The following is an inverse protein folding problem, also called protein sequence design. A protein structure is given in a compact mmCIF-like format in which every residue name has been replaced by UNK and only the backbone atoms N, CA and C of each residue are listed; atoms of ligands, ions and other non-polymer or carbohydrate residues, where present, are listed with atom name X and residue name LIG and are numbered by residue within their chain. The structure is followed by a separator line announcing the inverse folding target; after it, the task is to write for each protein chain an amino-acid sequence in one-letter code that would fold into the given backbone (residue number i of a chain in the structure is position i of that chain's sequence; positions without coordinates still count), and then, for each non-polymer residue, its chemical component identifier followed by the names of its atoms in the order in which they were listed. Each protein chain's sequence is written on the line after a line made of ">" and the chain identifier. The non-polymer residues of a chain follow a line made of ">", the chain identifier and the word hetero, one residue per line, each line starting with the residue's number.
data_IF_137945328306
#
_entry.id   IF_137945328306
#
_cell.length_a   1.000
_cell.length_b   1.000
_cell.length_c   1.000
_cell.angle_alpha   90.00
_cell.angle_beta   90.00
_cell.angle_gamma   90.00
#
_symmetry.space_group_name_H-M   'P 1'
#
loop_
_entity.id
_entity.type
_entity.pdbx_description
1 polymer ?
#
# COMPACT_ATOMS: atom_id res chain seq x y z
N UNK A 1 -4.62 -39.75 11.35
CA UNK A 1 -3.74 -39.20 12.10
C UNK A 1 -2.88 -39.50 12.67
N UNK A 2 -1.38 -38.65 12.65
CA UNK A 2 -0.28 -39.32 13.51
C UNK A 2 -0.57 -38.51 14.58
N UNK A 3 -0.35 -39.44 15.94
CA UNK A 3 -0.71 -39.14 17.28
C UNK A 3 0.41 -37.78 18.19
N UNK A 4 1.27 -37.15 17.34
CA UNK A 4 2.13 -36.63 17.40
C UNK A 4 3.34 -36.38 16.90
N UNK A 5 3.70 -35.14 16.64
CA UNK A 5 4.64 -34.38 15.71
C UNK A 5 5.85 -34.01 16.40
N UNK A 6 7.01 -34.42 16.15
CA UNK A 6 8.21 -34.01 16.66
C UNK A 6 8.13 -32.19 15.71
N UNK A 7 8.70 -31.11 16.77
CA UNK A 7 9.09 -30.19 16.61
C UNK A 7 10.34 -29.78 16.60
N UNK A 8 11.16 -30.61 17.28
CA UNK A 8 12.34 -30.36 18.06
C UNK A 8 13.26 -29.73 17.14
N UNK A 9 13.52 -29.85 15.98
CA UNK A 9 13.85 -29.35 14.55
C UNK A 9 13.24 -27.75 14.09
N UNK A 10 12.27 -27.43 14.11
CA UNK A 10 11.29 -26.36 13.91
C UNK A 10 12.18 -25.14 13.84
N UNK A 11 12.75 -24.71 12.66
CA UNK A 11 13.51 -23.62 12.78
C UNK A 11 11.80 -22.39 12.51
N UNK A 12 12.35 -21.20 13.60
CA UNK A 12 11.44 -20.22 13.82
C UNK A 12 11.13 -19.79 12.13
N UNK A 13 10.24 -19.27 11.42
CA UNK A 13 10.25 -18.79 10.27
C UNK A 13 10.25 -16.92 10.79
N UNK A 14 10.27 -16.12 10.07
CA UNK A 14 10.34 -14.99 10.26
C UNK A 14 9.02 -14.65 10.12
N UNK A 15 8.31 -13.77 11.01
CA UNK A 15 6.31 -13.51 10.26
C UNK A 15 6.80 -13.50 8.73
N UNK A 16 5.90 -13.61 7.72
CA UNK A 16 6.04 -13.48 6.79
C UNK A 16 5.10 -11.96 6.48
N UNK A 17 5.64 -10.94 6.16
CA UNK A 17 5.97 -9.72 6.28
C UNK A 17 4.81 -8.95 5.87
N UNK A 18 3.88 -9.42 4.93
CA UNK A 18 3.16 -9.29 4.13
C UNK A 18 2.42 -10.05 3.12
N UNK A 19 0.92 -10.60 4.22
CA UNK A 19 0.21 -11.35 3.19
C UNK A 19 -0.46 -10.55 2.29
N UNK A 20 -0.75 -10.51 1.06
CA UNK A 20 -1.75 -9.91 0.21
C UNK A 20 -3.33 -9.98 0.92
N UNK A 21 -4.20 -9.41 1.25
CA UNK A 21 -5.17 -9.77 1.82
C UNK A 21 -5.70 -9.86 0.73
N UNK A 22 -7.10 -10.92 0.01
CA UNK A 22 -8.02 -10.57 -1.02
C UNK A 22 -8.80 -10.44 -0.68
N UNK A 23 -9.57 -9.31 -0.88
CA UNK A 23 -10.35 -8.38 -1.06
C UNK A 23 -11.76 -8.10 -2.15
N UNK A 24 -13.26 -8.44 -2.36
CA UNK A 24 -14.18 -7.85 -2.97
C UNK A 24 -13.84 -6.75 -2.98
N UNK A 25 -13.94 -6.17 -4.22
CA UNK A 25 -14.57 -4.53 -3.94
C UNK A 25 -15.04 -4.47 -5.47
N UNK A 26 -16.22 -3.00 -5.43
CA UNK A 26 -16.86 -2.89 -6.53
C UNK A 26 -15.93 -1.58 -7.05
N UNK A 27 -16.04 -1.65 -8.15
CA UNK A 27 -15.44 -0.40 -9.18
C UNK A 27 -16.58 -0.01 -10.29
N UNK A 28 -16.68 1.17 -10.64
CA UNK A 28 -16.57 1.69 -11.91
C UNK A 28 -16.28 0.87 -12.99
N UNK A 29 -17.06 1.00 -13.90
CA UNK A 29 -16.82 0.28 -15.19
C UNK A 29 -15.26 1.27 -16.08
N UNK A 30 -15.67 2.69 -16.02
CA UNK A 30 -14.80 3.44 -16.50
C UNK A 30 -13.29 3.52 -15.81
N UNK A 31 -13.19 3.12 -14.03
CA UNK A 31 -12.47 2.86 -13.34
C UNK A 31 -11.20 2.06 -13.76
N UNK A 32 -11.91 0.65 -14.29
CA UNK A 32 -11.44 0.25 -14.58
C UNK A 32 -10.86 -0.28 -15.79
N UNK A 33 -11.64 0.11 -16.70
CA UNK A 33 -11.06 0.62 -17.95
C UNK A 33 -9.51 1.42 -17.80
N UNK A 34 -9.75 2.37 -17.37
CA UNK A 34 -8.46 3.57 -16.98
C UNK A 34 -7.14 2.54 -16.25
N UNK A 35 -7.83 1.84 -15.17
CA UNK A 35 -6.77 1.35 -14.45
C UNK A 35 -5.86 -0.15 -15.64
N UNK A 36 -6.58 -0.54 -16.34
CA UNK A 36 -6.13 -1.55 -17.20
C UNK A 36 -5.11 -1.06 -18.25
N UNK A 37 -5.78 0.07 -18.99
CA UNK A 37 -5.02 1.14 -19.68
C UNK A 37 -3.29 1.92 -19.13
N UNK A 38 -3.72 2.06 -18.03
CA UNK A 38 -2.46 2.91 -17.50
C UNK A 38 -1.45 1.73 -16.93
N UNK A 39 -2.10 0.39 -16.14
CA UNK A 39 -1.53 -0.72 -16.32
C UNK A 39 -0.77 -1.38 -17.09
N UNK A 40 -0.93 -1.71 -18.46
CA UNK A 40 -0.61 -2.01 -19.95
C UNK A 40 0.43 -1.09 -20.24
N UNK A 41 0.56 0.69 -19.97
CA UNK A 41 1.18 1.36 -20.09
C UNK A 41 3.26 0.47 -19.91
N UNK A 42 2.37 0.27 -17.86
CA UNK A 42 3.56 0.46 -17.28
C UNK A 42 4.50 -1.27 -17.30
N UNK A 43 3.56 -2.14 -17.94
CA UNK A 43 3.59 -4.05 -18.18
C UNK A 43 3.59 -4.09 -16.96
N UNK A 44 2.08 -3.98 -16.21
CA UNK A 44 1.65 -4.69 -15.06
C UNK A 44 0.61 -5.13 -15.27
N UNK A 45 0.08 -6.06 -13.75
CA UNK A 45 -1.88 -6.13 -14.53
C UNK A 45 -2.23 -5.37 -13.61
N UNK A 46 -3.48 -5.09 -13.84
CA UNK A 46 -4.13 -3.51 -13.05
C UNK A 46 -4.33 -3.86 -11.71
N UNK A 47 -4.42 -5.30 -11.05
CA UNK A 47 -4.60 -5.35 -9.72
C UNK A 47 -3.27 -4.99 -9.05
N UNK A 48 -2.43 -5.07 -9.65
CA UNK A 48 -0.43 -4.46 -9.33
C UNK A 48 -0.52 -3.54 -9.51
N UNK A 49 -0.73 -2.62 -10.51
CA UNK A 49 -0.95 -1.26 -10.65
C UNK A 49 -1.61 -0.53 -9.71
N UNK A 50 -3.49 -0.98 -9.03
CA UNK A 50 -4.02 -0.61 -7.90
C UNK A 50 -3.55 -0.13 -6.83
N UNK A 51 -3.18 -2.02 -6.58
CA UNK A 51 -2.22 -1.77 -5.46
C UNK A 51 -0.88 -0.76 -5.12
N UNK A 52 -0.29 -0.79 -6.01
CA UNK A 52 0.93 0.06 -6.45
C UNK A 52 0.63 1.52 -6.51
N UNK A 53 -0.41 2.14 -6.93
CA UNK A 53 -1.14 3.05 -6.70
C UNK A 53 -1.60 4.34 -5.87
N UNK A 54 -2.53 3.60 -5.52
CA UNK A 54 -3.14 3.52 -3.95
C UNK A 54 -1.50 3.61 -2.79
N UNK A 55 -0.59 2.48 -2.68
CA UNK A 55 0.42 3.23 -1.87
C UNK A 55 0.91 4.25 -2.26
N UNK A 56 1.43 4.46 -3.64
CA UNK A 56 2.21 6.11 -3.60
C UNK A 56 1.15 7.01 -3.33
N UNK A 57 0.14 6.82 -3.44
CA UNK A 57 -1.16 7.99 -3.12
C UNK A 57 -0.71 8.43 -1.43
N UNK A 58 -1.37 7.20 -0.79
CA UNK A 58 -1.02 7.17 1.02
C UNK A 58 0.43 7.84 1.02
N UNK A 59 1.75 7.38 0.74
CA UNK A 59 3.15 7.85 1.07
C UNK A 59 2.90 9.62 0.86
N UNK A 60 2.21 9.98 -0.50
CA UNK A 60 2.03 10.95 -0.78
C UNK A 60 1.49 12.32 0.20
N UNK A 61 0.29 11.42 0.85
CA UNK A 61 -0.88 12.18 1.23
C UNK A 61 -0.06 13.31 2.40
N UNK A 62 0.83 11.68 3.34
CA UNK A 62 1.48 12.65 4.52
C UNK A 62 2.73 13.64 4.26
N UNK A 63 3.11 13.69 2.86
CA UNK A 63 4.23 14.71 2.60
C UNK A 63 3.53 16.21 1.99
N UNK A 64 2.60 16.28 1.83
CA UNK A 64 1.98 17.46 1.19
C UNK A 64 1.60 18.25 2.91
N UNK A 65 1.02 17.23 3.89
CA UNK A 65 0.43 18.11 4.64
C UNK A 65 1.58 18.37 5.75
N UNK A 66 2.57 17.89 5.92
CA UNK A 66 3.82 18.20 6.50
C UNK A 66 4.51 19.15 5.67
N UNK A 67 4.00 19.48 4.71
CA UNK A 67 5.13 20.15 4.12
C UNK A 67 3.82 21.82 4.18
N UNK A 68 3.11 21.61 4.05
CA UNK A 68 2.49 22.94 4.69
C UNK A 68 2.49 23.06 6.18
N UNK A 69 2.45 22.29 6.98
CA UNK A 69 3.13 22.56 8.21
C UNK A 69 3.90 22.80 8.97
N UNK A 70 5.04 22.55 8.01
CA UNK A 70 6.23 22.98 7.99
C UNK A 70 6.26 24.78 7.30
N UNK A 71 5.79 24.37 6.29
CA UNK A 71 5.44 26.31 5.66
C UNK A 71 4.49 27.14 6.73
N UNK A 72 3.59 26.57 7.38
CA UNK A 72 2.94 27.27 8.15
C UNK A 72 3.38 27.72 9.46
N UNK A 73 4.63 27.05 9.70
CA UNK A 73 5.30 27.02 11.26
C UNK A 73 6.69 28.49 10.48
N UNK A 74 7.18 28.24 9.59
CA UNK A 74 8.52 29.23 9.09
C UNK A 74 7.94 30.60 8.52
N UNK A 75 6.21 30.47 7.89
CA UNK A 75 5.83 32.12 7.43
C UNK A 75 5.19 32.43 9.01
N UNK A 76 4.45 31.79 9.83
CA UNK A 76 3.48 32.18 11.13
C UNK A 76 4.62 32.23 12.40
N UNK A 77 5.94 32.54 12.07
CA UNK A 77 7.22 32.55 13.44
C UNK A 77 5.58 33.01 14.47
N UNK A 78 5.33 32.36 15.58
CA UNK A 78 4.57 32.63 16.56
C UNK A 78 5.62 34.11 17.00
N UNK A 79 4.68 35.21 16.97
CA UNK A 79 4.98 36.72 17.60
C UNK A 79 5.01 36.22 19.16
N UNK A 80 6.18 36.07 19.91
CA UNK A 80 6.16 36.86 21.33
C UNK A 80 5.96 38.07 21.89
#
# INVERSE_FOLDING_TARGET
>A
MKSEYDFSKAKKKKPVKEIKILKTIRLDPEVLEWLEAEAEKQGMGYQTYLNWHLRKTMSKGSSIEERIAKLEKAVFPKKA
#
